data_IF_809975247497
#
_entry.id   IF_809975247497
#
_cell.length_a   1.000
_cell.length_b   1.000
_cell.length_c   1.000
_cell.angle_alpha   90.00
_cell.angle_beta   90.00
_cell.angle_gamma   90.00
#
_symmetry.space_group_name_H-M   'P 1'
#
loop_
_entity.id
_entity.type
_entity.pdbx_description
1 polymer ?
#
# COMPACT_ATOMS: atom_id res chain seq x y z
N UNK A 1 27.42 44.93 5.86
CA UNK A 1 27.35 44.51 6.99
C UNK A 1 26.24 42.92 7.25
N UNK A 2 26.82 41.92 7.82
CA UNK A 2 25.97 40.69 8.09
C UNK A 2 25.37 40.01 6.52
N UNK A 3 26.00 38.68 5.70
CA UNK A 3 26.08 37.75 5.98
C UNK A 3 27.35 36.74 5.17
N UNK A 4 28.44 36.78 5.28
CA UNK A 4 28.74 36.33 4.97
C UNK A 4 30.95 35.99 5.21
N UNK A 5 30.28 35.78 6.96
CA UNK A 5 31.78 35.09 7.05
C UNK A 5 31.25 34.84 8.99
N UNK A 6 30.39 33.50 8.38
CA UNK A 6 30.43 32.21 9.49
C UNK A 6 30.41 31.00 8.80
N UNK A 7 30.92 30.49 7.79
CA UNK A 7 31.45 28.76 7.40
C UNK A 7 33.07 29.10 6.95
N UNK A 8 33.64 29.48 7.33
CA UNK A 8 35.04 29.39 7.23
C UNK A 8 36.15 29.61 8.80
N UNK A 9 35.23 28.68 9.52
CA UNK A 9 36.47 28.92 11.42
C UNK A 9 36.04 27.27 11.62
N UNK A 10 35.07 26.25 11.41
CA UNK A 10 35.26 25.25 11.63
C UNK A 10 35.88 23.60 11.10
N UNK A 11 37.04 24.00 10.44
CA UNK A 11 37.88 23.16 9.26
C UNK A 11 39.13 22.89 9.69
N UNK A 12 39.37 23.63 10.76
CA UNK A 12 41.20 24.28 11.62
C UNK A 12 41.28 23.52 13.51
N UNK A 13 40.58 22.38 13.76
CA UNK A 13 40.57 22.15 14.96
C UNK A 13 41.15 20.60 15.02
N UNK A 14 41.27 19.98 13.86
CA UNK A 14 41.78 18.85 13.68
C UNK A 14 43.07 18.45 13.25
N UNK A 15 44.01 19.08 13.65
CA UNK A 15 45.34 19.05 13.74
C UNK A 15 46.21 19.41 15.12
N UNK A 16 47.48 18.64 15.25
CA UNK A 16 48.18 19.16 16.91
C UNK A 16 46.67 18.89 18.28
N UNK A 17 47.16 17.47 18.41
CA UNK A 17 47.03 17.29 19.35
C UNK A 17 47.14 15.84 19.97
N UNK A 18 48.64 15.45 19.50
CA UNK A 18 49.18 13.98 19.77
C UNK A 18 50.69 14.36 19.44
N UNK A 19 51.26 14.40 21.20
CA UNK A 19 52.26 13.88 21.93
C UNK A 19 52.53 14.02 22.84
N UNK A 20 52.96 12.87 23.57
CA UNK A 20 53.75 12.78 24.96
C UNK A 20 53.34 12.32 25.95
N UNK A 21 52.82 10.82 26.04
CA UNK A 21 54.06 10.08 27.27
C UNK A 21 53.42 8.25 27.74
N UNK A 22 54.23 7.86 27.58
CA UNK A 22 53.90 6.49 27.27
C UNK A 22 54.39 6.23 29.40
N UNK A 23 53.57 5.28 30.01
CA UNK A 23 54.62 4.25 30.47
C UNK A 23 53.75 2.94 30.41
N UNK A 24 54.40 1.61 30.20
CA UNK A 24 53.45 0.65 30.60
C UNK A 24 54.25 0.20 31.36
N UNK A 25 53.03 -0.53 32.46
CA UNK A 25 52.34 -1.70 33.34
C UNK A 25 51.48 -1.00 34.16
N UNK A 26 50.82 -2.61 33.75
CA UNK A 26 49.30 -3.40 34.39
C UNK A 26 48.68 -4.24 33.59
N UNK A 27 49.78 -5.45 33.28
CA UNK A 27 48.98 -5.95 32.47
C UNK A 27 47.75 -6.80 33.30
N UNK A 28 47.00 -7.04 32.91
CA UNK A 28 45.88 -8.92 33.24
C UNK A 28 45.27 -8.87 34.27
N UNK A 29 43.72 -8.44 34.40
CA UNK A 29 42.81 -9.27 34.51
C UNK A 29 42.13 -9.65 33.73
N UNK A 30 41.96 -10.17 33.10
CA UNK A 30 41.37 -10.54 32.14
C UNK A 30 39.66 -11.14 32.10
N UNK A 31 38.93 -9.58 31.81
CA UNK A 31 37.56 -9.73 31.68
C UNK A 31 37.28 -10.88 30.29
N UNK A 32 36.71 -12.13 30.70
CA UNK A 32 35.96 -12.74 29.62
C UNK A 32 35.09 -11.79 29.22
N UNK A 33 35.09 -11.38 27.74
CA UNK A 33 34.08 -11.05 26.95
C UNK A 33 33.01 -12.22 27.29
N UNK A 34 31.74 -11.11 28.13
CA UNK A 34 30.20 -11.29 28.09
C UNK A 34 29.75 -12.00 26.59
N UNK A 35 29.43 -12.89 26.84
CA UNK A 35 29.35 -13.98 25.43
C UNK A 35 27.47 -12.83 25.41
N UNK A 36 27.95 -11.86 24.24
CA UNK A 36 26.55 -12.04 23.84
C UNK A 36 26.39 -12.88 23.39
N UNK A 37 24.80 -13.56 23.96
CA UNK A 37 24.26 -14.48 23.32
C UNK A 37 23.99 -14.26 21.48
N UNK A 38 24.52 -15.09 20.89
CA UNK A 38 24.57 -14.97 19.36
C UNK A 38 23.18 -15.23 19.56
N UNK A 39 22.26 -14.52 18.51
CA UNK A 39 20.97 -15.52 18.54
C UNK A 39 21.47 -16.69 17.47
N UNK A 40 20.45 -17.78 17.79
CA UNK A 40 20.57 -19.35 17.39
C UNK A 40 21.01 -18.93 16.17
N UNK A 41 21.02 -19.69 14.76
CA UNK A 41 21.07 -19.73 13.55
C UNK A 41 19.19 -19.82 13.09
N UNK A 42 19.73 -18.51 12.52
CA UNK A 42 18.38 -18.04 11.98
C UNK A 42 17.97 -18.86 10.58
N UNK A 43 16.17 -19.68 10.54
CA UNK A 43 16.07 -20.10 8.79
C UNK A 43 15.85 -18.72 8.66
N UNK A 44 16.90 -18.58 7.11
CA UNK A 44 15.92 -17.78 6.23
C UNK A 44 15.33 -18.22 5.12
N UNK A 45 14.07 -17.79 4.99
CA UNK A 45 13.00 -17.63 3.64
C UNK A 45 12.95 -16.64 2.72
N UNK A 46 13.48 -17.05 1.77
CA UNK A 46 13.95 -16.10 0.48
C UNK A 46 12.29 -15.00 0.19
N UNK A 47 12.24 -14.40 -0.24
CA UNK A 47 10.72 -13.83 -1.13
C UNK A 47 10.19 -14.35 -1.79
N UNK A 48 10.50 -15.84 -2.27
CA UNK A 48 9.99 -16.65 -3.45
C UNK A 48 9.70 -18.16 -2.46
N UNK A 49 9.65 -18.56 -1.55
CA UNK A 49 9.16 -19.29 -0.86
C UNK A 49 7.61 -19.77 -1.31
N UNK A 50 7.54 -20.82 -1.30
CA UNK A 50 6.51 -21.16 -1.87
C UNK A 50 5.07 -21.54 -0.06
N UNK A 51 5.69 -21.13 0.64
CA UNK A 51 5.09 -20.70 2.03
C UNK A 51 4.42 -19.70 1.78
N UNK A 52 5.17 -18.61 1.36
CA UNK A 52 4.53 -17.34 1.39
C UNK A 52 3.55 -16.87 0.75
N UNK A 53 2.64 -16.20 1.13
CA UNK A 53 1.07 -15.76 0.43
C UNK A 53 1.07 -14.25 0.17
N UNK A 54 1.03 -13.87 -1.13
CA UNK A 54 1.32 -12.59 -1.47
C UNK A 54 -0.05 -12.47 -2.12
N UNK A 55 -0.64 -10.84 -1.85
CA UNK A 55 -1.57 -10.35 -1.78
C UNK A 55 -1.78 -8.71 -2.78
N UNK A 56 -2.27 -8.27 -3.47
CA UNK A 56 -1.70 -7.29 -4.55
C UNK A 56 -0.36 -7.59 -5.58
N UNK A 57 -0.18 -6.43 -5.57
CA UNK A 57 0.72 -6.73 -7.02
C UNK A 57 2.60 -6.90 -7.21
N UNK A 58 2.92 -7.31 -7.49
CA UNK A 58 4.73 -7.44 -6.81
C UNK A 58 4.95 -8.00 -8.31
N UNK A 59 5.89 -7.63 -8.06
CA UNK A 59 7.14 -8.06 -9.21
C UNK A 59 8.54 -8.39 -8.78
N UNK A 60 8.54 -9.72 -9.33
CA UNK A 60 9.41 -10.61 -8.84
C UNK A 60 11.00 -10.08 -9.50
N UNK A 61 11.74 -9.66 -9.61
CA UNK A 61 13.23 -9.62 -9.35
C UNK A 61 14.45 -10.14 -8.77
N UNK A 62 15.65 -10.89 -9.67
CA UNK A 62 16.58 -11.45 -9.19
C UNK A 62 17.84 -10.34 -9.07
N UNK A 63 18.32 -9.25 -8.56
CA UNK A 63 19.29 -8.47 -8.42
C UNK A 63 20.44 -9.37 -7.05
N UNK A 64 21.64 -9.56 -7.89
CA UNK A 64 22.72 -9.77 -7.48
C UNK A 64 22.85 -11.44 -6.87
N UNK A 65 21.75 -11.96 -7.28
CA UNK A 65 21.47 -13.55 -6.70
C UNK A 65 20.55 -13.42 -5.80
N UNK A 66 19.87 -12.21 -5.10
CA UNK A 66 18.94 -12.49 -4.16
C UNK A 66 17.85 -12.19 -4.79
N UNK A 67 16.47 -12.54 -4.48
CA UNK A 67 15.53 -12.84 -4.71
C UNK A 67 14.23 -11.75 -4.27
N UNK A 68 13.52 -10.50 -5.22
CA UNK A 68 12.80 -10.08 -5.05
C UNK A 68 11.69 -9.35 -4.94
N UNK A 69 10.15 -9.32 -3.60
CA UNK A 69 9.37 -9.00 -4.40
C UNK A 69 8.79 -7.57 -4.37
N UNK A 70 9.06 -7.24 -5.71
CA UNK A 70 8.78 -5.27 -5.47
C UNK A 70 7.80 -4.74 -5.48
N UNK A 71 7.15 -3.76 -5.10
CA UNK A 71 5.82 -3.13 -5.16
C UNK A 71 5.44 -1.78 -4.62
N UNK A 72 4.56 -0.85 -5.55
CA UNK A 72 4.55 0.60 -5.30
C UNK A 72 3.38 0.75 -5.33
N UNK A 73 2.39 -0.50 -5.32
CA UNK A 73 1.06 -0.33 -4.68
C UNK A 73 0.43 -0.01 -3.11
N UNK A 74 0.05 0.97 -2.91
CA UNK A 74 -0.73 0.99 -1.45
C UNK A 74 -1.24 -0.85 -1.19
N UNK A 75 -1.03 -1.53 0.05
CA UNK A 75 -2.08 -2.53 0.78
C UNK A 75 -1.74 -3.23 0.46
N UNK A 76 -0.65 -3.66 -0.42
CA UNK A 76 0.38 -5.06 -0.73
C UNK A 76 0.96 -5.63 0.53
N UNK A 77 0.61 -7.34 0.78
CA UNK A 77 1.12 -7.75 1.76
C UNK A 77 1.38 -9.48 1.41
N UNK A 78 2.31 -9.85 2.55
CA UNK A 78 2.83 -11.12 2.71
C UNK A 78 2.59 -11.75 3.33
N UNK A 79 1.93 -12.71 3.44
CA UNK A 79 1.03 -13.72 4.65
C UNK A 79 1.84 -15.20 4.63
N UNK A 80 2.13 -15.61 6.01
CA UNK A 80 1.77 -16.92 6.43
C UNK A 80 1.55 -17.21 7.84
N UNK A 81 1.98 -18.48 7.99
CA UNK A 81 1.46 -18.94 9.30
C UNK A 81 2.22 -19.98 9.74
N UNK A 82 2.64 -19.61 10.99
CA UNK A 82 3.59 -19.81 12.06
C UNK A 82 3.73 -20.33 13.84
N UNK A 83 4.69 -21.26 14.21
CA UNK A 83 4.81 -21.25 15.04
C UNK A 83 6.55 -20.79 15.32
N UNK A 84 6.94 -19.70 16.09
CA UNK A 84 8.27 -18.87 16.06
C UNK A 84 8.22 -18.06 17.48
N UNK A 85 9.41 -17.93 17.65
CA UNK A 85 9.65 -17.44 18.90
C UNK A 85 10.46 -15.91 18.02
N UNK A 86 11.03 -15.70 17.19
CA UNK A 86 11.45 -14.99 16.72
C UNK A 86 11.32 -15.02 14.96
N UNK A 87 11.03 -12.75 14.63
CA UNK A 87 10.73 -13.19 13.15
C UNK A 87 11.61 -11.80 13.07
N UNK A 88 12.58 -11.69 12.04
CA UNK A 88 12.88 -10.32 11.09
C UNK A 88 12.53 -10.32 10.03
N UNK A 89 12.38 -9.15 9.31
CA UNK A 89 11.62 -8.89 7.61
C UNK A 89 13.09 -8.33 7.43
N UNK A 90 13.17 -8.61 6.35
CA UNK A 90 14.36 -8.08 5.11
C UNK A 90 13.65 -7.36 3.81
N UNK A 91 13.92 -6.26 4.27
CA UNK A 91 12.94 -5.25 3.37
C UNK A 91 14.59 -4.54 2.71
N UNK A 92 14.61 -3.94 1.35
CA UNK A 92 15.37 -3.01 0.60
C UNK A 92 14.72 -1.64 -0.04
N UNK A 93 14.94 -0.47 0.75
CA UNK A 93 14.67 0.68 -0.13
C UNK A 93 15.15 0.87 -1.09
N UNK A 94 14.57 1.16 -2.13
CA UNK A 94 15.20 1.52 -3.60
C UNK A 94 15.28 3.22 -3.48
N UNK A 95 14.94 3.51 -2.96
CA UNK A 95 15.28 5.40 -2.84
C UNK A 95 14.41 6.39 -1.16
N UNK A 96 15.37 7.25 -1.01
CA UNK A 96 15.22 7.71 0.24
C UNK A 96 14.49 8.10 0.64
N UNK A 97 12.89 8.14 0.62
CA UNK A 97 11.59 8.08 1.11
C UNK A 97 11.40 6.62 1.73
N UNK A 98 10.73 6.41 2.67
CA UNK A 98 11.04 5.65 3.34
C UNK A 98 9.20 4.97 3.30
N UNK A 99 9.13 3.69 2.27
CA UNK A 99 7.91 3.13 2.63
C UNK A 99 7.43 2.56 3.90
N UNK A 100 6.47 2.69 4.72
CA UNK A 100 6.27 2.19 5.92
C UNK A 100 5.36 0.79 5.59
N UNK A 101 5.61 -0.28 6.92
CA UNK A 101 5.29 -1.41 6.88
C UNK A 101 5.08 -1.94 8.02
N UNK A 102 3.24 -2.62 8.02
CA UNK A 102 2.94 -2.72 9.59
C UNK A 102 3.27 -4.56 9.83
N UNK A 103 3.17 -5.16 11.13
CA UNK A 103 3.37 -6.04 10.98
C UNK A 103 2.08 -6.55 11.86
N UNK A 104 1.13 -7.23 11.78
CA UNK A 104 -0.27 -7.93 11.94
C UNK A 104 0.67 -9.56 12.47
N UNK A 105 -0.57 -9.88 13.21
CA UNK A 105 -0.25 -10.90 14.28
C UNK A 105 -2.08 -11.19 14.18
N UNK A 106 -2.51 -12.40 13.51
CA UNK A 106 -3.89 -12.71 13.75
C UNK A 106 -4.58 -11.66 13.16
N UNK A 107 -4.30 -10.51 12.42
CA UNK A 107 -4.89 -9.30 12.21
C UNK A 107 -4.87 -8.15 13.08
N UNK A 108 -4.26 -8.09 14.29
CA UNK A 108 -4.12 -7.05 14.90
C UNK A 108 -2.74 -6.54 14.48
N UNK A 109 -2.43 -5.18 14.37
CA UNK A 109 -1.37 -4.63 14.56
C UNK A 109 -0.21 -4.66 16.07
N UNK A 110 0.45 -5.11 15.28
CA UNK A 110 1.74 -5.47 16.25
C UNK A 110 3.08 -4.63 16.44
N UNK A 111 3.53 -4.13 15.23
CA UNK A 111 4.26 -3.44 15.10
C UNK A 111 4.47 -2.99 13.51
N UNK A 112 5.04 -1.20 13.34
CA UNK A 112 5.22 -0.71 12.22
C UNK A 112 6.89 -0.43 11.64
N UNK A 113 7.23 -0.80 10.87
CA UNK A 113 8.09 -0.78 10.01
C UNK A 113 8.68 0.50 9.10
N UNK A 114 9.61 1.15 9.34
CA UNK A 114 10.13 2.25 8.23
C UNK A 114 11.18 2.12 7.94
N UNK A 115 11.33 0.98 6.72
CA UNK A 115 12.45 1.05 6.20
C UNK A 115 13.32 2.06 5.91
N UNK A 116 14.84 2.00 6.05
CA UNK A 116 15.79 2.84 5.62
C UNK A 116 16.80 2.46 4.72
N UNK A 117 17.53 3.34 3.83
CA UNK A 117 18.43 2.83 2.97
C UNK A 117 19.78 1.86 3.53
N UNK A 118 20.08 2.84 4.77
CA UNK A 118 21.20 1.50 5.46
C UNK A 118 20.82 0.65 6.31
N UNK A 119 19.46 -0.27 6.15
CA UNK A 119 19.53 -1.10 7.17
C UNK A 119 18.28 -2.22 5.99
N UNK A 120 18.55 -3.08 6.20
CA UNK A 120 17.93 -4.14 5.54
C UNK A 120 16.93 -5.26 6.51
N UNK A 121 17.51 -5.62 7.53
CA UNK A 121 17.07 -6.53 8.41
C UNK A 121 15.92 -5.64 9.55
N UNK A 122 14.98 -6.20 9.80
CA UNK A 122 14.11 -5.07 10.85
C UNK A 122 13.36 -6.52 11.52
N UNK A 123 14.03 -6.65 13.13
CA UNK A 123 13.78 -7.18 14.15
C UNK A 123 12.48 -6.72 14.15
N UNK A 124 11.19 -7.62 14.54
CA UNK A 124 9.82 -7.34 14.98
C UNK A 124 9.39 -8.10 15.98
N UNK A 125 9.86 -9.24 16.36
CA UNK A 125 9.60 -10.50 17.27
C UNK A 125 10.78 -10.79 18.17
N UNK A 126 11.25 -10.75 18.88
CA UNK A 126 12.29 -10.97 19.82
C UNK A 126 11.67 -12.16 21.01
N UNK A 127 10.85 -12.41 21.46
CA UNK A 127 10.32 -13.28 22.01
C UNK A 127 8.62 -13.26 22.04
N UNK A 128 8.51 -14.41 21.35
CA UNK A 128 6.94 -15.33 21.05
C UNK A 128 6.32 -16.66 21.69
N UNK A 129 5.13 -16.71 21.80
CA UNK A 129 4.56 -17.91 22.32
C UNK A 129 4.51 -19.08 21.25
N UNK A 130 5.41 -19.75 21.32
CA UNK A 130 5.99 -20.38 20.05
C UNK A 130 4.55 -21.62 20.27
N UNK A 131 3.73 -21.81 21.42
CA UNK A 131 3.06 -23.24 21.47
C UNK A 131 2.00 -22.95 20.44
N UNK A 132 1.40 -21.77 19.96
CA UNK A 132 0.32 -22.00 18.58
C UNK A 132 0.60 -21.55 17.47
N UNK A 133 0.05 -21.87 16.11
CA UNK A 133 0.53 -21.24 15.01
C UNK A 133 -0.43 -19.66 14.86
N UNK A 134 0.42 -18.64 14.79
CA UNK A 134 -0.62 -17.54 14.25
C UNK A 134 -0.36 -16.65 12.70
N UNK A 135 -1.02 -16.08 12.43
CA UNK A 135 -1.09 -15.50 10.89
C UNK A 135 -0.24 -14.69 11.40
N UNK A 136 0.83 -14.57 10.67
CA UNK A 136 1.54 -13.32 10.42
C UNK A 136 1.54 -11.88 8.82
N UNK A 137 1.39 -10.89 9.35
CA UNK A 137 1.27 -10.32 7.37
C UNK A 137 2.08 -8.97 7.67
N UNK A 138 2.55 -9.19 6.71
CA UNK A 138 3.83 -7.86 6.66
C UNK A 138 2.82 -6.77 5.35
N UNK A 139 2.28 -6.13 5.56
CA UNK A 139 1.33 -5.05 5.09
C UNK A 139 1.85 -3.74 4.30
N UNK A 140 2.23 -3.23 3.60
CA UNK A 140 2.54 -2.35 2.75
C UNK A 140 1.33 -0.94 3.01
N UNK A 141 1.42 0.27 4.25
CA UNK A 141 0.80 1.30 4.07
C UNK A 141 0.86 2.65 3.31
N UNK A 142 2.12 2.55 3.05
CA UNK A 142 1.94 3.77 1.87
C UNK A 142 2.39 3.56 0.55
N UNK A 143 1.35 4.52 -0.34
CA UNK A 143 1.15 4.48 -1.73
C UNK A 143 2.14 5.51 -1.83
N UNK A 144 3.69 4.83 -2.68
CA UNK A 144 4.66 5.17 -3.15
C UNK A 144 4.71 4.86 -4.67
N UNK A 145 4.41 5.56 -5.38
CA UNK A 145 4.30 5.51 -7.25
C UNK A 145 5.82 5.24 -7.63
N UNK A 146 6.58 6.28 -7.07
CA UNK A 146 7.98 6.83 -7.55
C UNK A 146 8.92 5.79 -7.25
N UNK A 147 8.52 4.72 -6.40
CA UNK A 147 9.95 3.68 -5.68
C UNK A 147 9.20 2.88 -5.31
N UNK A 148 10.09 1.65 -5.53
CA UNK A 148 8.97 0.33 -4.91
C UNK A 148 10.40 -0.26 -3.89
N UNK A 149 9.30 -0.72 -2.52
CA UNK A 149 9.91 -1.44 -1.56
C UNK A 149 10.42 -3.11 -1.81
N UNK A 150 11.34 -3.32 -1.78
CA UNK A 150 11.75 -4.56 -2.10
C UNK A 150 11.94 -5.71 -0.86
N UNK A 151 10.76 -6.42 -0.66
CA UNK A 151 11.49 -7.90 0.06
C UNK A 151 11.68 -8.86 -0.21
N UNK A 152 12.78 -8.79 0.64
CA UNK A 152 13.53 -10.07 0.41
C UNK A 152 13.56 -11.40 1.31
N UNK A 153 12.68 -11.12 2.24
CA UNK A 153 12.69 -12.19 2.82
C UNK A 153 12.48 -12.37 4.59
N UNK A 154 12.43 -13.59 5.38
CA UNK A 154 12.12 -13.61 6.37
C UNK A 154 12.96 -14.29 7.06
N UNK A 155 14.01 -14.03 8.17
CA UNK A 155 14.35 -14.55 9.11
C UNK A 155 13.59 -15.03 10.66
N UNK A 156 13.67 -16.51 10.64
CA UNK A 156 12.90 -17.17 11.74
C UNK A 156 13.86 -17.74 12.59
N UNK A 157 13.57 -18.35 14.33
CA UNK A 157 14.33 -19.09 14.80
C UNK A 157 14.27 -20.47 14.39
N UNK A 158 15.40 -21.00 14.65
CA UNK A 158 15.40 -22.50 14.42
C UNK A 158 14.24 -23.28 14.20
N UNK A 159 13.57 -23.57 15.33
CA UNK A 159 12.66 -24.30 15.70
C UNK A 159 11.20 -24.16 15.20
N UNK A 160 11.60 -23.32 14.36
CA UNK A 160 10.00 -22.08 13.85
C UNK A 160 9.59 -23.36 12.57
N UNK A 161 7.72 -23.18 12.54
CA UNK A 161 7.43 -24.32 11.97
C UNK A 161 6.78 -23.01 11.00
N UNK A 162 6.41 -23.17 9.83
CA UNK A 162 5.99 -22.19 8.67
C UNK A 162 5.20 -23.18 7.58
N UNK A 163 3.76 -22.84 7.36
CA UNK A 163 3.15 -23.25 6.36
C UNK A 163 2.52 -21.94 5.66
N UNK A 164 1.48 -22.35 4.40
CA UNK A 164 1.25 -21.03 3.96
C UNK A 164 -0.15 -20.75 4.45
N UNK A 165 -0.50 -19.31 4.36
CA UNK A 165 -1.49 -18.94 4.93
C UNK A 165 -2.80 -19.44 4.91
N UNK A 166 -3.76 -19.24 4.93
CA UNK A 166 -5.34 -20.03 4.82
C UNK A 166 -6.02 -19.15 3.37
N UNK A 167 -5.73 -19.41 2.66
CA UNK A 167 -6.77 -18.63 1.23
C UNK A 167 -8.30 -18.06 1.73
N UNK A 168 -7.85 -16.61 1.20
CA UNK A 168 -9.56 -15.96 1.80
C UNK A 168 -10.24 -16.46 0.73
N UNK A 169 -11.57 -16.50 0.91
CA UNK A 169 -12.54 -17.31 -0.08
C UNK A 169 -12.85 -16.18 -1.11
N UNK A 170 -13.03 -15.35 -0.70
CA UNK A 170 -13.31 -13.52 -1.85
C UNK A 170 -12.00 -12.78 -2.02
N UNK A 171 -11.87 -12.06 -3.36
CA UNK A 171 -11.45 -10.85 -3.81
C UNK A 171 -11.99 -10.30 -4.06
N UNK A 172 -11.73 -8.83 -3.87
CA UNK A 172 -11.87 -7.90 -4.16
C UNK A 172 -10.52 -6.68 -4.70
N UNK A 173 -10.81 -5.96 -5.73
CA UNK A 173 -10.16 -5.47 -6.36
C UNK A 173 -11.08 -3.83 -6.40
N UNK A 174 -10.00 -2.88 -5.70
CA UNK A 174 -10.59 -1.33 -5.96
C UNK A 174 -9.19 -0.80 -6.81
N UNK A 175 -10.22 0.06 -7.53
CA UNK A 175 -9.45 0.55 -8.58
C UNK A 175 -9.99 2.30 -8.11
N UNK A 176 -9.26 3.49 -7.52
CA UNK A 176 -9.41 4.63 -7.25
C UNK A 176 -8.08 5.31 -7.08
N UNK A 177 -8.57 6.28 -6.41
CA UNK A 177 -7.70 7.60 -5.59
C UNK A 177 -7.18 7.57 -4.54
N UNK A 178 -6.62 8.94 -3.98
CA UNK A 178 -6.33 9.20 -2.82
C UNK A 178 -7.34 8.89 -1.60
N UNK A 179 -8.26 8.73 -1.56
CA UNK A 179 -9.84 8.40 -1.08
C UNK A 179 -9.67 6.68 -0.96
N UNK A 180 -9.78 5.65 -1.73
CA UNK A 180 -8.87 4.61 -1.80
C UNK A 180 -7.87 4.05 -1.10
N UNK A 181 -6.69 5.01 -1.31
CA UNK A 181 -5.64 4.67 -0.75
C UNK A 181 -5.80 5.25 0.82
N UNK A 182 -6.77 6.32 1.42
CA UNK A 182 -6.52 6.71 2.77
C UNK A 182 -5.52 7.79 3.52
N UNK A 183 -5.54 8.65 2.06
CA UNK A 183 -4.45 9.81 1.63
C UNK A 183 -5.18 10.73 3.04
N UNK A 184 -4.01 10.82 4.00
CA UNK A 184 -4.05 12.00 5.53
C UNK A 184 -5.10 11.77 6.36
N UNK A 185 -5.96 10.24 6.22
CA UNK A 185 -6.67 9.96 7.07
C UNK A 185 -6.51 9.81 8.53
N UNK A 186 -5.04 9.77 8.72
CA UNK A 186 -4.83 9.87 10.51
C UNK A 186 -4.59 11.38 10.79
N UNK A 187 -4.43 12.43 9.87
CA UNK A 187 -4.25 13.46 10.28
C UNK A 187 -5.54 14.22 11.29
N UNK A 188 -4.40 14.91 11.91
CA UNK A 188 -5.54 15.99 13.58
C UNK A 188 -5.85 17.18 13.05
N UNK A 189 -5.40 17.61 11.41
CA UNK A 189 -5.63 19.06 10.99
C UNK A 189 -5.93 18.85 9.42
N UNK A 190 -7.18 19.26 8.99
CA UNK A 190 -6.93 20.01 7.64
C UNK A 190 -6.22 19.82 6.39
N UNK A 191 -5.66 20.93 7.44
CA UNK A 191 -4.39 22.31 6.69
C UNK A 191 -2.76 21.86 7.61
N UNK A 192 -2.01 22.38 7.06
CA UNK A 192 -0.96 22.34 7.56
C UNK A 192 -0.27 20.99 8.02
N UNK A 193 -0.82 20.12 7.48
CA UNK A 193 -0.40 18.33 7.15
C UNK A 193 0.42 17.80 6.79
N UNK A 194 1.00 16.98 7.56
CA UNK A 194 2.15 16.10 6.24
C UNK A 194 1.56 14.74 5.47
N UNK A 195 1.07 14.88 5.06
CA UNK A 195 0.18 13.54 4.18
C UNK A 195 1.24 12.53 4.27
N UNK A 196 2.65 12.69 4.04
CA UNK A 196 3.40 10.78 4.43
C UNK A 196 3.27 10.63 5.38
N UNK A 197 3.31 11.53 6.26
CA UNK A 197 3.48 10.58 7.91
C UNK A 197 1.50 10.32 8.48
N UNK A 198 0.91 10.89 7.38
CA UNK A 198 -0.44 11.29 8.32
C UNK A 198 -1.31 10.18 7.52
N UNK A 199 -0.96 9.75 6.02
CA UNK A 199 -1.79 8.29 5.36
C UNK A 199 -2.09 7.05 5.89
N UNK A 200 -2.74 6.32 6.26
CA UNK A 200 -3.11 5.30 6.96
C UNK A 200 -3.47 4.10 5.95
N UNK A 201 -3.19 3.52 4.77
CA UNK A 201 -4.26 2.60 3.99
C UNK A 201 -4.37 1.08 4.55
N UNK A 202 -4.00 0.68 5.86
CA UNK A 202 -4.64 0.06 6.39
C UNK A 202 -6.19 0.65 7.27
N UNK A 203 -6.17 1.91 7.33
CA UNK A 203 -7.66 2.25 8.18
C UNK A 203 -8.22 2.84 7.30
N UNK A 204 -7.71 2.62 6.16
CA UNK A 204 -8.69 2.48 4.59
C UNK A 204 -10.05 2.21 4.27
N UNK A 205 -11.06 2.77 3.60
CA UNK A 205 -12.29 1.83 3.70
C UNK A 205 -11.88 0.70 2.98
N UNK A 206 -11.19 0.41 1.66
CA UNK A 206 -10.92 -0.32 0.87
C UNK A 206 -10.51 -1.48 1.28
N UNK A 207 -9.37 -1.12 2.17
CA UNK A 207 -8.83 -2.46 3.54
C UNK A 207 -9.34 -2.93 4.59
N UNK A 208 -10.43 -1.76 5.00
CA UNK A 208 -11.34 -2.51 6.43
C UNK A 208 -12.51 -3.18 5.50
N UNK A 209 -13.33 -3.11 4.40
CA UNK A 209 -14.07 -3.90 3.77
C UNK A 209 -13.27 -5.59 3.39
N UNK A 210 -12.28 -5.12 3.69
CA UNK A 210 -11.71 -6.83 3.30
C UNK A 210 -11.60 -7.61 4.61
N UNK A 211 -11.26 -6.82 5.53
CA UNK A 211 -11.71 -6.94 7.05
C UNK A 211 -13.24 -7.89 7.17
N UNK A 212 -13.90 -6.85 6.60
CA UNK A 212 -15.31 -7.23 7.16
C UNK A 212 -15.99 -8.57 6.38
N UNK A 213 -15.34 -8.73 4.98
CA UNK A 213 -16.17 -9.57 4.48
C UNK A 213 -14.93 -10.98 4.10
N UNK A 214 -14.09 -11.31 5.15
CA UNK A 214 -13.07 -12.32 5.12
C UNK A 214 -12.13 -12.45 3.83
N UNK A 215 -12.08 -11.13 2.86
CA UNK A 215 -11.34 -11.10 1.18
C UNK A 215 -10.27 -10.42 1.34
N UNK A 216 -9.49 -10.90 0.53
CA UNK A 216 -8.28 -10.65 -0.07
C UNK A 216 -8.26 -9.31 -0.80
N UNK A 217 -7.42 -8.34 -1.28
CA UNK A 217 -7.82 -7.08 -0.93
C UNK A 217 -6.49 -6.47 -2.32
N UNK A 218 -6.86 -6.49 -3.57
CA UNK A 218 -5.95 -5.56 -4.32
C UNK A 218 -6.27 -3.97 -4.52
N UNK A 219 -5.32 -3.26 -3.63
CA UNK A 219 -5.59 -1.71 -4.00
C UNK A 219 -5.11 -0.95 -5.03
N UNK A 220 -5.67 -1.36 -6.21
CA UNK A 220 -4.89 -0.41 -7.44
C UNK A 220 -5.20 1.35 -7.25
N UNK A 221 -5.06 1.84 -6.58
CA UNK A 221 -5.30 3.18 -6.00
C UNK A 221 -3.39 4.30 -6.48
N UNK A 222 -4.18 5.51 -7.15
CA UNK A 222 -3.50 6.36 -6.89
C UNK A 222 -3.47 7.84 -6.73
N UNK A 223 -3.16 8.62 -5.34
CA UNK A 223 -3.62 9.59 -4.82
C UNK A 223 -3.63 11.08 -6.24
N UNK A 224 -4.57 11.63 -6.24
CA UNK A 224 -4.73 12.42 -7.40
C UNK A 224 -5.14 12.30 -8.81
N UNK A 225 -5.19 10.81 -9.04
CA UNK A 225 -5.13 10.11 -9.99
C UNK A 225 -6.52 10.33 -10.70
N UNK A 226 -7.20 10.80 -11.60
CA UNK A 226 -8.23 10.48 -12.64
C UNK A 226 -8.58 9.46 -13.77
N UNK A 227 -9.97 9.50 -14.13
CA UNK A 227 -10.30 8.75 -15.11
C UNK A 227 -9.93 9.23 -16.50
N UNK A 228 -9.87 10.70 -16.48
CA UNK A 228 -9.33 11.14 -18.51
C UNK A 228 -8.40 12.18 -17.51
N UNK A 229 -8.47 12.78 -16.58
CA UNK A 229 -7.31 13.61 -15.99
C UNK A 229 -7.23 13.68 -14.96
N UNK A 230 -5.68 14.15 -13.82
CA UNK A 230 -5.58 14.23 -12.44
C UNK A 230 -6.02 15.71 -12.29
N UNK A 231 -5.97 15.95 -10.77
CA UNK A 231 -6.24 16.63 -9.84
C UNK A 231 -5.15 18.09 -10.00
N UNK A 232 -5.69 18.95 -10.07
CA UNK A 232 -4.77 20.27 -10.05
C UNK A 232 -3.90 20.62 -11.70
N UNK A 233 -4.67 19.43 -12.66
CA UNK A 233 -3.98 19.93 -14.25
C UNK A 233 -5.17 20.76 -14.89
N UNK A 234 -4.50 21.85 -14.99
CA UNK A 234 -5.28 22.69 -15.89
C UNK A 234 -4.95 22.94 -17.41
N UNK A 235 -4.28 22.09 -17.77
CA UNK A 235 -4.64 21.92 -19.37
C UNK A 235 -5.14 20.76 -19.49
N UNK A 236 -5.82 20.38 -20.58
CA UNK A 236 -6.85 19.22 -21.05
C UNK A 236 -5.83 18.27 -21.76
N UNK A 237 -4.57 18.29 -22.01
CA UNK A 237 -3.62 17.73 -22.40
C UNK A 237 -3.89 15.99 -21.57
N UNK A 238 -3.86 15.30 -22.10
CA UNK A 238 -3.72 13.80 -21.33
C UNK A 238 -2.29 14.05 -20.17
N UNK A 239 -2.46 14.19 -18.94
CA UNK A 239 -1.64 13.82 -18.03
C UNK A 239 -2.22 12.24 -17.80
N UNK A 240 -0.94 11.06 -17.67
CA UNK A 240 -1.19 9.82 -17.16
C UNK A 240 -2.57 9.58 -16.28
N UNK A 241 -3.33 8.84 -16.35
CA UNK A 241 -4.38 8.92 -15.99
C UNK A 241 -4.55 7.40 -15.35
N UNK A 242 -5.78 6.78 -14.57
CA UNK A 242 -5.83 5.62 -14.04
C UNK A 242 -5.99 4.47 -15.73
N UNK A 243 -6.35 4.71 -16.37
CA UNK A 243 -6.48 3.35 -17.72
C UNK A 243 -4.81 3.00 -17.91
N UNK A 244 -4.48 4.29 -18.05
CA UNK A 244 -2.86 3.87 -18.78
C UNK A 244 -1.63 3.22 -17.83
N UNK A 245 -1.66 3.40 -16.51
CA UNK A 245 -1.35 2.65 -15.26
C UNK A 245 -2.27 1.88 -14.73
N UNK A 246 -2.92 1.45 -14.93
CA UNK A 246 -4.01 0.40 -14.05
C UNK A 246 -3.16 -1.40 -14.71
N UNK A 247 -2.76 -1.12 -16.14
CA UNK A 247 -1.86 -2.58 -16.56
C UNK A 247 -0.70 -2.73 -15.77
N UNK A 248 -0.14 -1.54 -15.17
CA UNK A 248 1.00 -1.96 -14.97
C UNK A 248 1.58 -3.08 -13.13
N UNK A 249 2.48 -3.45 -13.29
CA UNK A 249 2.64 -4.43 -11.90
C UNK A 249 2.99 -3.78 -10.90
N UNK A 250 4.18 -2.28 -11.40
CA UNK A 250 4.60 -1.37 -11.08
C UNK A 250 4.50 0.09 -11.57
N UNK A 251 3.95 1.01 -10.51
CA UNK A 251 2.82 2.16 -11.04
C UNK A 251 4.71 3.26 -11.83
N UNK A 252 5.12 3.34 -11.42
CA UNK A 252 6.95 3.97 -12.15
C UNK A 252 7.13 3.17 -13.26
N UNK A 253 6.98 1.88 -13.61
CA UNK A 253 7.27 1.35 -14.64
C UNK A 253 6.09 0.72 -15.83
N UNK A 254 6.38 1.27 -16.76
CA UNK A 254 5.42 0.63 -17.78
C UNK A 254 5.28 -0.53 -18.25
N UNK A 255 6.41 -1.51 -17.79
CA UNK A 255 6.52 -2.64 -18.01
C UNK A 255 7.45 -3.86 -16.96
N UNK A 256 7.10 -4.45 -16.45
CA UNK A 256 6.08 -5.85 -16.72
C UNK A 256 4.81 -5.37 -16.75
N UNK A 257 3.64 -5.62 -17.69
CA UNK A 257 2.44 -5.67 -17.41
C UNK A 257 2.09 -6.23 -16.23
N UNK A 258 0.82 -6.10 -15.34
CA UNK A 258 0.29 -6.81 -14.26
C UNK A 258 -0.45 -7.96 -15.24
N UNK A 259 -0.01 -9.56 -14.71
CA UNK A 259 -0.52 -10.91 -15.13
C UNK A 259 -1.90 -10.57 -14.91
N UNK A 260 -3.02 -10.47 -15.08
CA UNK A 260 -4.62 -10.78 -15.11
C UNK A 260 -5.21 -11.76 -14.51
N UNK A 261 -3.96 -12.94 -15.36
CA UNK A 261 -4.96 -14.15 -15.28
C UNK A 261 -4.62 -14.84 -13.88
N UNK A 262 -3.53 -14.24 -13.29
CA UNK A 262 -2.83 -14.81 -12.06
C UNK A 262 -3.78 -14.63 -10.72
N UNK A 263 -4.91 -13.48 -10.66
CA UNK A 263 -6.00 -13.56 -9.99
C UNK A 263 -7.23 -13.00 -10.41
N UNK A 264 -8.24 -13.87 -9.93
CA UNK A 264 -9.68 -13.01 -10.37
C UNK A 264 -10.59 -12.65 -9.63
N UNK A 265 -10.70 -11.32 -9.47
CA UNK A 265 -11.45 -10.70 -8.59
C UNK A 265 -13.00 -10.82 -8.33
N UNK A 266 -13.60 -11.25 -7.48
CA UNK A 266 -15.00 -11.53 -7.76
C UNK A 266 -15.80 -10.20 -7.39
N UNK A 267 -15.22 -9.41 -6.94
CA UNK A 267 -15.45 -7.53 -7.26
C UNK A 267 -14.64 -6.69 -7.23
N UNK A 268 -14.89 -5.91 -8.52
CA UNK A 268 -14.15 -4.79 -9.02
C UNK A 268 -14.83 -3.69 -8.50
N UNK A 269 -13.99 -2.87 -7.66
CA UNK A 269 -14.92 -1.47 -6.79
C UNK A 269 -14.73 -0.37 -8.02
N UNK A 270 -14.93 0.41 -9.07
CA UNK A 270 -13.99 1.29 -9.32
C UNK A 270 -14.46 2.67 -8.92
N UNK A 271 -13.96 3.59 -8.20
CA UNK A 271 -13.69 4.94 -7.27
C UNK A 271 -13.18 5.88 -7.68
N UNK A 272 -13.18 6.01 -8.93
CA UNK A 272 -12.52 7.12 -9.91
C UNK A 272 -13.51 8.48 -10.42
N UNK A 273 -13.44 9.61 -10.17
CA UNK A 273 -13.80 10.74 -11.08
C UNK A 273 -13.77 12.13 -10.13
N UNK A 274 -13.64 11.66 -9.27
CA UNK A 274 -13.34 13.26 -7.97
C UNK A 274 -12.06 14.05 -8.66
N UNK A 275 -11.24 13.30 -8.99
CA UNK A 275 -10.26 14.49 -9.40
C UNK A 275 -10.39 14.74 -11.19
N UNK A 276 -11.27 14.15 -11.69
CA UNK A 276 -11.20 14.67 -12.69
C UNK A 276 -12.34 15.91 -12.83
N UNK A 277 -13.21 16.07 -11.76
CA UNK A 277 -14.27 17.23 -11.51
C UNK A 277 -13.40 17.85 -10.31
N UNK A 278 -12.73 18.30 -10.16
CA UNK A 278 -11.91 18.96 -9.15
C UNK A 278 -11.97 20.21 -9.26
N UNK A 279 -12.43 20.84 -11.05
CA UNK A 279 -12.32 22.47 -10.93
C UNK A 279 -13.62 22.25 -12.26
N UNK A 280 -14.75 22.95 -11.68
CA UNK A 280 -15.99 22.91 -13.04
C UNK A 280 -14.80 23.90 -14.36
N UNK A 281 -13.86 25.03 -13.78
CA UNK A 281 -13.48 25.33 -15.62
C UNK A 281 -12.32 24.68 -15.93
N UNK A 282 -12.27 23.21 -15.50
CA UNK A 282 -11.31 22.62 -15.78
C UNK A 282 -11.87 20.96 -15.81
N UNK A 283 -12.99 20.93 -15.69
CA UNK A 283 -13.84 19.47 -16.12
C UNK A 283 -13.59 19.22 -17.90
N UNK A 284 -13.58 17.61 -17.97
CA UNK A 284 -13.53 16.80 -18.90
C UNK A 284 -15.04 16.93 -19.50
N UNK A 285 -15.50 17.05 -20.42
CA UNK A 285 -16.64 17.20 -21.24
C UNK A 285 -17.39 15.68 -20.70
N UNK A 286 -18.65 16.03 -20.90
CA UNK A 286 -19.52 14.68 -20.24
C UNK A 286 -19.25 13.89 -21.26
N UNK A 287 -19.22 13.70 -22.20
CA UNK A 287 -19.16 12.71 -23.20
C UNK A 287 -17.59 12.34 -23.20
N UNK A 288 -16.50 12.73 -22.81
CA UNK A 288 -15.41 12.42 -22.89
C UNK A 288 -15.23 12.13 -21.60
N UNK A 289 -15.59 12.46 -20.10
CA UNK A 289 -15.48 11.00 -19.38
C UNK A 289 -16.40 9.77 -19.67
N UNK A 290 -17.47 10.00 -19.99
CA UNK A 290 -18.71 8.93 -20.14
C UNK A 290 -17.75 7.87 -20.95
N UNK A 291 -17.44 8.09 -22.39
CA UNK A 291 -16.46 7.34 -23.81
C UNK A 291 -15.50 6.92 -22.65
N UNK A 292 -14.38 7.64 -22.32
CA UNK A 292 -13.34 7.22 -21.42
C UNK A 292 -13.64 6.06 -20.21
N UNK A 293 -14.69 5.82 -19.54
CA UNK A 293 -15.23 5.50 -18.39
C UNK A 293 -15.81 3.95 -18.84
N UNK A 294 -16.28 4.24 -19.83
CA UNK A 294 -16.75 3.01 -20.33
C UNK A 294 -15.66 2.11 -21.61
N UNK A 295 -14.83 2.53 -21.94
CA UNK A 295 -13.52 2.19 -22.84
C UNK A 295 -12.36 1.51 -21.72
N UNK A 296 -12.68 1.75 -20.64
CA UNK A 296 -11.95 1.59 -19.40
C UNK A 296 -12.63 0.43 -18.65
N UNK A 297 -14.21 0.54 -18.47
CA UNK A 297 -14.21 -0.99 -18.41
C UNK A 297 -14.50 -1.68 -19.30
N UNK A 298 -14.67 -1.74 -20.29
CA UNK A 298 -14.06 -2.46 -22.11
C UNK A 298 -12.87 -3.05 -21.67
N UNK A 299 -12.05 -2.41 -20.93
CA UNK A 299 -11.08 -3.31 -20.96
C UNK A 299 -10.74 -3.52 -19.82
N UNK A 300 -11.47 -4.08 -18.34
CA UNK A 300 -11.79 -4.85 -17.35
C UNK A 300 -12.51 -6.00 -17.66
N UNK A 301 -13.37 -5.80 -18.79
CA UNK A 301 -13.87 -6.93 -18.95
C UNK A 301 -13.42 -7.73 -20.24
N UNK A 302 -12.12 -7.46 -20.41
CA UNK A 302 -11.46 -8.86 -21.36
C UNK A 302 -10.22 -9.23 -20.59
N UNK A 303 -9.77 -8.33 -19.40
CA UNK A 303 -8.92 -9.16 -17.94
C UNK A 303 -9.64 -10.13 -17.13
N UNK A 304 -11.08 -10.06 -17.60
CA UNK A 304 -11.62 -10.67 -16.15
C UNK A 304 -12.93 -11.95 -16.74
N UNK A 305 -13.61 -12.56 -16.05
CA UNK A 305 -14.53 -13.75 -16.34
C UNK A 305 -16.12 -12.80 -16.53
N UNK A 306 -16.92 -13.33 -17.20
CA UNK A 306 -18.10 -12.56 -17.54
C UNK A 306 -18.93 -12.50 -16.13
N UNK A 307 -18.84 -13.41 -15.51
CA UNK A 307 -19.20 -13.22 -13.75
C UNK A 307 -18.90 -12.52 -13.23
N UNK A 308 -17.65 -11.90 -13.23
CA UNK A 308 -16.98 -11.26 -12.20
C UNK A 308 -18.16 -10.10 -12.41
N UNK A 309 -18.34 -9.12 -10.99
CA UNK A 309 -18.92 -8.16 -10.81
C UNK A 309 -18.46 -6.88 -10.36
N UNK A 310 -19.34 -5.73 -10.82
CA UNK A 310 -18.04 -4.38 -10.99
C UNK A 310 -19.22 -3.69 -10.87
N UNK A 311 -18.84 -2.63 -9.12
CA UNK A 311 -19.43 -1.55 -8.52
C UNK A 311 -18.93 -0.71 -8.74
N UNK A 312 -19.75 0.82 -9.22
CA UNK A 312 -18.92 1.51 -9.93
C UNK A 312 -19.17 2.78 -8.55
N UNK A 313 -18.48 3.57 -7.96
CA UNK A 313 -18.95 4.80 -6.83
C UNK A 313 -19.06 5.93 -7.75
N UNK A 314 -19.80 6.90 -7.06
CA UNK A 314 -19.85 7.91 -6.93
C UNK A 314 -19.56 8.33 -6.08
N UNK A 315 -19.16 9.51 -5.85
CA UNK A 315 -18.50 10.75 -4.69
C UNK A 315 -19.72 11.25 -4.23
N UNK A 316 -19.58 12.36 -2.98
CA UNK A 316 -20.66 12.94 -2.46
C UNK A 316 -20.99 14.05 -3.75
N UNK A 317 -20.38 14.31 -4.61
CA UNK A 317 -20.75 15.44 -6.00
C UNK A 317 -21.90 14.77 -6.33
N UNK A 318 -22.63 15.78 -6.59
CA UNK A 318 -23.95 15.21 -7.49
C UNK A 318 -23.63 15.19 -8.86
N UNK A 319 -22.44 15.95 -9.05
CA UNK A 319 -22.34 15.61 -10.59
C UNK A 319 -21.55 14.05 -11.14
N UNK A 320 -20.98 14.11 -10.07
CA UNK A 320 -20.02 12.74 -10.26
C UNK A 320 -20.51 11.42 -10.56
N UNK A 321 -22.03 11.39 -8.92
CA UNK A 321 -23.09 10.59 -8.83
C UNK A 321 -23.95 10.48 -10.08
N UNK A 322 -24.62 11.09 -10.91
CA UNK A 322 -24.83 11.18 -11.89
C UNK A 322 -24.50 10.46 -13.16
N UNK A 323 -23.24 11.33 -13.06
CA UNK A 323 -22.44 10.77 -14.39
C UNK A 323 -22.28 9.05 -14.40
N UNK A 324 -21.90 8.51 -12.76
CA UNK A 324 -21.59 7.43 -12.81
C UNK A 324 -22.73 6.35 -12.93
N UNK A 325 -24.03 7.22 -12.57
CA UNK A 325 -25.23 6.16 -12.76
C UNK A 325 -25.63 5.86 -14.62
N UNK A 326 -25.39 7.22 -14.75
CA UNK A 326 -25.39 6.91 -16.69
C UNK A 326 -24.34 6.01 -17.00
N UNK A 327 -24.05 5.92 -16.91
CA UNK A 327 -22.46 5.49 -17.15
C UNK A 327 -23.12 3.35 -16.76
N UNK A 328 -23.37 2.91 -15.49
CA UNK A 328 -23.71 1.88 -15.34
C UNK A 328 -25.21 1.85 -15.48
N UNK A 329 -26.19 2.50 -16.19
CA UNK A 329 -27.48 2.09 -16.32
C UNK A 329 -26.89 2.10 -18.29
N UNK A 330 -26.16 2.63 -18.82
CA UNK A 330 -25.65 2.09 -20.18
C UNK A 330 -25.08 0.89 -20.28
N UNK A 331 -23.99 0.29 -18.88
CA UNK A 331 -23.29 -0.53 -19.35
C UNK A 331 -24.68 -1.67 -19.07
N UNK A 332 -25.35 -1.58 -18.06
CA UNK A 332 -26.72 -2.63 -18.13
C UNK A 332 -27.28 -2.29 -19.48
N UNK A 333 -28.00 -1.53 -20.37
CA UNK A 333 -28.75 -1.54 -21.84
C UNK A 333 -27.21 -2.46 -22.51
N UNK A 334 -26.38 -2.60 -22.69
CA UNK A 334 -25.13 -3.07 -23.58
C UNK A 334 -24.89 -4.52 -23.08
N UNK A 335 -25.92 -4.91 -22.04
CA UNK A 335 -26.09 -6.54 -21.57
C UNK A 335 -25.08 -7.05 -20.14
N UNK A 336 -24.31 -6.12 -19.87
CA UNK A 336 -23.21 -6.11 -18.40
C UNK A 336 -24.10 -5.93 -17.35
N UNK A 337 -25.04 -6.92 -16.92
CA UNK A 337 -25.80 -7.15 -16.21
C UNK A 337 -25.30 -7.29 -14.29
N UNK A 338 -24.09 -7.70 -14.36
CA UNK A 338 -23.15 -7.55 -13.00
C UNK A 338 -22.47 -6.23 -12.54
N UNK A 339 -23.32 -5.12 -13.33
CA UNK A 339 -22.45 -3.74 -13.49
C UNK A 339 -23.35 -3.01 -12.25
N UNK A 340 -22.79 -2.93 -11.32
CA UNK A 340 -23.94 -1.92 -10.18
C UNK A 340 -23.24 -0.34 -9.81
N UNK A 341 -23.76 0.11 -9.08
CA UNK A 341 -23.97 1.52 -8.54
C UNK A 341 -24.22 1.55 -7.20
N UNK A 342 -23.06 2.19 -6.39
CA UNK A 342 -22.94 2.66 -4.77
C UNK A 342 -22.65 4.23 -4.74
N UNK A 343 -23.18 5.01 -3.40
CA UNK A 343 -22.46 6.15 -3.60
C UNK A 343 -21.05 5.65 -2.81
N UNK A 344 -20.05 6.06 -3.00
CA UNK A 344 -19.25 6.51 -1.84
C UNK A 344 -19.29 7.77 -1.12
N UNK A 345 -19.80 7.32 0.43
CA UNK A 345 -19.83 7.84 1.63
C UNK A 345 -18.82 8.47 2.39
N UNK A 346 -18.80 9.96 2.06
CA UNK A 346 -17.77 10.43 2.94
C UNK A 346 -18.47 11.51 3.80
N UNK A 347 -18.23 11.26 5.49
CA UNK A 347 -19.02 12.19 6.28
C UNK A 347 -18.61 13.75 6.84
N UNK A 348 -17.26 13.58 6.58
CA UNK A 348 -16.74 14.63 7.23
C UNK A 348 -14.81 14.52 6.78
N UNK A 349 -14.54 15.65 6.03
CA UNK A 349 -13.64 16.29 5.41
C UNK A 349 -12.35 16.17 6.19
N UNK A 350 -12.21 15.77 7.07
CA UNK A 350 -11.45 16.41 8.21
C UNK A 350 -9.54 16.01 8.24
N UNK A 351 -9.64 14.79 7.73
CA UNK A 351 -7.98 14.35 7.26
C UNK A 351 -7.15 15.42 6.54
N UNK A 352 -6.38 15.02 6.09
CA UNK A 352 -5.55 16.30 5.65
C UNK A 352 -5.93 16.73 3.83
N UNK A 353 -6.15 17.72 3.89
CA UNK A 353 -6.01 18.12 2.32
C UNK A 353 -7.38 17.96 2.06
N UNK A 354 -8.42 18.07 3.19
CA UNK A 354 -9.77 17.92 2.77
C UNK A 354 -10.24 16.60 2.69
N UNK A 355 -9.18 15.39 2.68
CA UNK A 355 -9.68 13.96 2.72
C UNK A 355 -10.81 13.62 4.02
N UNK A 356 -11.28 12.83 3.52
CA UNK A 356 -11.52 12.03 4.67
C UNK A 356 -10.76 11.43 5.75
N UNK A 357 -11.52 11.70 6.97
CA UNK A 357 -10.61 11.19 8.43
C UNK A 357 -10.87 9.59 8.60
N UNK A 358 -10.18 8.93 9.87
CA UNK A 358 -10.58 7.79 9.99
C UNK A 358 -11.67 7.63 10.49
N UNK A 359 -12.31 8.52 10.79
CA UNK A 359 -14.59 8.36 11.10
C UNK A 359 -14.92 8.17 10.14
N UNK A 360 -14.14 8.68 9.26
CA UNK A 360 -15.63 9.00 8.02
C UNK A 360 -14.95 7.68 7.31
N UNK A 361 -14.07 7.50 7.03
CA UNK A 361 -13.80 5.51 6.63
C UNK A 361 -14.52 4.87 7.00
N UNK A 362 -14.75 4.88 8.21
CA UNK A 362 -15.46 3.76 8.84
C UNK A 362 -16.77 3.60 8.91
N UNK A 363 -17.41 4.67 8.75
CA UNK A 363 -18.82 5.00 8.29
C UNK A 363 -19.21 4.84 6.81
N UNK A 364 -17.80 4.76 5.95
CA UNK A 364 -18.03 4.12 4.19
C UNK A 364 -17.86 2.94 4.33
N UNK A 365 -17.79 2.43 5.32
CA UNK A 365 -17.09 0.60 5.55
C UNK A 365 -18.44 -0.05 6.07
N UNK A 366 -18.84 0.80 6.74
CA UNK A 366 -20.30 0.28 7.44
C UNK A 366 -21.27 0.63 6.28
N UNK A 367 -21.32 1.53 5.59
CA UNK A 367 -22.66 1.62 4.46
C UNK A 367 -22.47 1.29 3.07
N UNK A 368 -20.93 0.89 2.82
CA UNK A 368 -20.38 0.27 1.53
C UNK A 368 -20.69 -1.56 1.89
N UNK A 369 -20.69 -1.83 3.29
CA UNK A 369 -20.55 -3.14 3.24
C UNK A 369 -21.96 -3.59 3.02
N UNK A 370 -23.14 -2.72 3.43
CA UNK A 370 -24.48 -3.31 3.28
C UNK A 370 -24.59 -3.20 2.08
N UNK A 371 -24.29 -2.56 1.28
CA UNK A 371 -24.83 -1.91 -0.27
C UNK A 371 -23.95 -3.83 -1.11
N UNK A 372 -22.35 -3.67 -0.91
CA UNK A 372 -22.00 -4.99 -1.00
C UNK A 372 -22.84 -6.11 -0.96
N UNK A 373 -22.92 -6.41 0.58
CA UNK A 373 -24.01 -7.97 1.25
C UNK A 373 -25.23 -7.61 -0.13
N UNK A 374 -25.73 -6.62 -0.18
CA UNK A 374 -26.84 -6.81 -1.00
C UNK A 374 -26.33 -7.06 -2.57
N UNK A 375 -25.75 -6.63 -3.14
CA UNK A 375 -24.86 -6.65 -4.50
C UNK A 375 -24.41 -7.94 -4.43
N UNK A 376 -24.00 -8.32 -3.93
CA UNK A 376 -22.91 -9.69 -4.14
C UNK A 376 -23.71 -10.69 -3.62
N UNK A 377 -24.94 -10.59 -2.54
CA UNK A 377 -25.48 -11.62 -1.93
C UNK A 377 -24.34 -12.42 -0.52
N UNK A 378 -23.45 -11.38 -0.36
CA UNK A 378 -22.17 -12.03 0.68
C UNK A 378 -23.10 -11.62 2.21
N UNK A 379 -23.58 -12.80 2.84
CA UNK A 379 -23.57 -12.51 4.30
C UNK A 379 -22.11 -12.90 5.29
#
# INVERSE_FOLDING_TARGET
MAVTKQILAMLATYLILNLSSCNPEHAMQSDKPKQVDRPRPSQFLSADDDRLTYVGRFHRVIDQGITEMRSTWPGTLVRFQAKLQTLSVEIRETDEQQNRYKILIDGEVHTEISPRPDQLIYPVISDFDASKSHEFTIYKVTEYPEAAGAFQGIYLDAEATISKARPRKRVIEFIGDSNTVGYGNISKTRENCDPWTTTDNHLSYARQIGDHFDADVYINARSGIGMVQNYGNTDPSPSIAMPQIYKRTLQHQATPEWDFASVTPDLVIVALGANDLWDEKYEPSKELFQTTYQQFLTTLYKYYPADTRYLLLGDNSKNLQTRVKEIVAQEIRDGRKYTGYSKQYHSNTKGCNWHPDKNSHKKAVKKLSTDISGFMGWG
#
